data_IF_366267210653
#
_entry.id   IF_366267210653
#
_cell.length_a   1.000
_cell.length_b   1.000
_cell.length_c   1.000
_cell.angle_alpha   90.00
_cell.angle_beta   90.00
_cell.angle_gamma   90.00
#
_symmetry.space_group_name_H-M   'P 1'
#
loop_
_entity.id
_entity.type
_entity.pdbx_description
1 polymer ?
#
# COMPACT_ATOMS: atom_id res chain seq x y z
N UNK A 1 6.86 -5.61 18.73
CA UNK A 1 6.47 -7.07 17.71
C UNK A 1 6.03 -6.63 16.33
N UNK A 2 6.85 -7.70 15.32
CA UNK A 2 6.85 -7.30 13.97
C UNK A 2 6.16 -8.11 13.35
N UNK A 3 4.93 -7.46 12.62
CA UNK A 3 4.20 -8.08 11.22
C UNK A 3 4.97 -8.74 10.00
N UNK A 4 4.45 -9.89 9.66
CA UNK A 4 5.13 -10.07 8.43
C UNK A 4 3.84 -9.49 7.36
N UNK A 5 4.60 -8.63 6.51
CA UNK A 5 4.28 -8.27 5.10
C UNK A 5 4.03 -9.11 3.98
N UNK A 6 2.91 -9.85 3.39
CA UNK A 6 3.16 -10.15 2.17
C UNK A 6 2.17 -9.56 1.04
N UNK A 7 2.55 -9.44 -0.09
CA UNK A 7 1.60 -9.35 -1.51
C UNK A 7 0.54 -10.71 -2.00
N UNK A 8 -0.06 -9.98 -2.55
CA UNK A 8 -1.38 -10.94 -3.65
C UNK A 8 -0.51 -10.85 -5.29
N UNK A 9 -0.99 -11.60 -6.31
CA UNK A 9 -0.63 -11.88 -8.02
C UNK A 9 -1.45 -10.12 -7.93
N UNK A 10 -2.72 -9.77 -7.68
CA UNK A 10 -3.32 -8.85 -7.92
C UNK A 10 -2.85 -7.62 -7.44
N UNK A 11 -1.81 -7.83 -5.89
CA UNK A 11 -1.05 -6.09 -6.26
C UNK A 11 0.16 -6.02 -6.94
N UNK A 12 0.75 -7.29 -7.41
CA UNK A 12 1.64 -7.51 -7.92
C UNK A 12 1.92 -6.63 -9.44
N UNK A 13 0.89 -7.00 -10.11
CA UNK A 13 0.56 -7.02 -11.53
C UNK A 13 0.16 -5.50 -11.33
N UNK A 14 -0.54 -4.89 -9.86
CA UNK A 14 -0.82 -3.84 -10.34
C UNK A 14 0.34 -2.43 -9.92
N UNK A 15 0.98 -3.10 -9.18
CA UNK A 15 2.22 -2.33 -8.31
C UNK A 15 3.53 -2.42 -10.11
N UNK A 16 3.64 -3.41 -10.48
CA UNK A 16 4.94 -3.82 -11.73
C UNK A 16 4.12 -2.59 -12.97
N UNK A 17 2.58 -2.51 -13.10
CA UNK A 17 1.95 -1.47 -13.99
C UNK A 17 2.26 0.62 -12.87
N UNK A 18 2.17 0.46 -12.15
CA UNK A 18 2.91 2.11 -11.60
C UNK A 18 4.08 2.21 -10.96
N UNK A 19 5.18 1.20 -11.05
CA UNK A 19 6.04 1.68 -11.24
C UNK A 19 6.57 1.60 -12.62
N UNK A 20 6.49 1.12 -13.85
CA UNK A 20 6.40 1.69 -15.06
C UNK A 20 5.99 3.11 -15.34
N UNK A 21 5.13 4.14 -14.52
CA UNK A 21 4.62 4.84 -14.54
C UNK A 21 5.21 6.15 -13.86
N UNK A 22 5.29 5.42 -12.69
CA UNK A 22 6.39 6.14 -11.27
C UNK A 22 7.43 5.33 -11.34
N UNK A 23 8.78 5.89 -11.49
CA UNK A 23 10.04 5.12 -10.85
C UNK A 23 10.10 5.28 -9.30
N UNK A 24 9.84 6.29 -8.96
CA UNK A 24 9.96 6.32 -7.62
C UNK A 24 9.42 5.34 -6.35
N UNK A 25 8.23 4.97 -6.99
CA UNK A 25 7.10 4.20 -6.17
C UNK A 25 7.42 2.87 -5.28
N UNK A 26 9.27 2.34 -5.58
CA UNK A 26 9.54 1.45 -5.13
C UNK A 26 10.07 1.78 -3.72
N UNK A 27 10.38 2.82 -3.30
CA UNK A 27 11.03 3.59 -2.36
C UNK A 27 9.77 3.45 -1.54
N UNK A 28 8.57 3.87 -2.00
CA UNK A 28 7.36 4.44 -0.82
C UNK A 28 6.77 3.07 -0.49
N UNK A 29 7.20 1.99 -1.18
CA UNK A 29 6.34 0.82 -1.05
C UNK A 29 7.13 -0.11 -0.05
N UNK A 30 8.56 0.55 -0.26
CA UNK A 30 9.61 -0.14 0.85
C UNK A 30 9.17 0.59 2.19
N UNK A 31 8.74 1.79 1.63
CA UNK A 31 8.59 2.60 3.56
C UNK A 31 7.29 2.22 3.89
N UNK A 32 6.46 2.29 2.82
CA UNK A 32 5.35 1.52 3.61
C UNK A 32 5.30 0.06 4.46
N UNK A 33 5.89 -0.92 3.66
CA UNK A 33 6.06 -2.26 4.67
C UNK A 33 6.48 -2.14 5.40
N UNK A 34 7.79 -1.00 5.91
CA UNK A 34 8.60 -0.83 7.18
C UNK A 34 7.34 -0.25 8.27
N UNK A 35 6.82 0.28 7.89
CA UNK A 35 5.30 1.09 8.67
C UNK A 35 4.46 -0.10 8.59
N UNK A 36 4.02 -0.66 8.13
CA UNK A 36 3.04 -2.14 8.48
C UNK A 36 3.90 -2.68 9.68
N UNK A 37 4.92 -2.96 9.50
CA UNK A 37 5.95 -4.38 10.27
C UNK A 37 5.03 -3.78 12.03
N UNK A 38 4.92 -2.48 12.21
CA UNK A 38 5.31 -1.83 13.52
C UNK A 38 3.70 -1.66 13.51
N UNK A 39 2.69 -0.97 12.66
CA UNK A 39 1.58 -0.32 12.60
C UNK A 39 0.56 -0.97 11.32
N UNK A 40 -0.14 -2.51 11.64
CA UNK A 40 -0.36 -2.72 10.36
C UNK A 40 -1.87 -2.01 10.26
N UNK A 41 -2.61 -1.53 11.14
CA UNK A 41 -3.86 -1.00 11.34
C UNK A 41 -3.70 0.54 10.87
N UNK A 42 -2.58 0.96 10.32
CA UNK A 42 -2.76 2.45 9.68
C UNK A 42 -3.17 2.81 8.39
N UNK A 43 -4.29 3.85 8.27
CA UNK A 43 -5.26 3.93 7.59
C UNK A 43 -6.49 4.44 7.67
N UNK A 44 -7.54 4.21 6.86
CA UNK A 44 -9.27 4.18 7.42
C UNK A 44 -9.50 2.64 7.25
N UNK A 45 -10.24 2.43 7.93
CA UNK A 45 -10.93 1.02 8.22
C UNK A 45 -12.15 0.87 7.48
N UNK A 46 -12.26 0.24 6.13
CA UNK A 46 -13.37 0.35 5.34
C UNK A 46 -14.03 -0.84 5.03
N UNK A 47 -13.97 -2.09 6.55
CA UNK A 47 -14.88 -2.72 7.27
C UNK A 47 -13.93 -3.75 6.62
N UNK A 48 -14.47 -5.28 7.41
CA UNK A 48 -13.66 -6.78 7.41
C UNK A 48 -12.37 -7.04 7.47
N UNK A 49 -11.62 -5.64 8.77
CA UNK A 49 -9.99 -6.04 8.37
C UNK A 49 -9.93 -5.29 7.60
N UNK A 50 -10.47 -4.34 7.15
CA UNK A 50 -9.79 -3.86 5.86
C UNK A 50 -9.17 -2.48 5.93
N UNK A 51 -8.14 -1.87 5.49
CA UNK A 51 -7.59 -0.42 5.87
C UNK A 51 -7.14 -0.04 4.43
N UNK A 52 -7.63 1.41 4.40
CA UNK A 52 -7.30 2.14 3.09
C UNK A 52 -6.23 3.13 3.60
N UNK A 53 -5.37 3.06 3.15
CA UNK A 53 -3.76 3.68 3.09
C UNK A 53 -3.36 4.96 1.82
N UNK A 54 -3.18 5.79 2.25
CA UNK A 54 -2.67 6.81 1.31
C UNK A 54 -1.71 7.28 1.47
N UNK A 55 -0.71 6.88 0.49
CA UNK A 55 0.46 7.83 0.37
C UNK A 55 1.15 8.92 -0.73
N UNK A 56 1.83 9.35 -1.54
CA UNK A 56 2.09 10.37 -1.75
C UNK A 56 3.04 9.34 -2.86
N UNK A 57 3.07 9.30 -4.31
CA UNK A 57 4.12 9.23 -4.69
C UNK A 57 5.37 10.01 -5.06
N UNK A 58 6.57 10.32 -5.00
CA UNK A 58 7.08 11.66 -4.72
C UNK A 58 7.20 12.16 -6.46
N UNK A 59 7.85 10.70 -7.06
CA UNK A 59 7.75 11.10 -9.19
C UNK A 59 6.84 11.63 -9.49
N UNK A 60 5.14 12.02 -8.77
CA UNK A 60 4.28 12.22 -9.53
C UNK A 60 4.16 13.71 -8.86
N UNK A 61 5.13 14.74 -8.31
CA UNK A 61 4.77 15.82 -7.85
C UNK A 61 3.57 15.75 -7.91
N UNK A 62 2.68 16.16 -6.66
CA UNK A 62 1.46 15.69 -6.30
C UNK A 62 1.46 15.40 -4.82
N UNK A 63 0.66 16.16 -3.89
CA UNK A 63 0.40 15.69 -2.33
C UNK A 63 -0.36 14.66 -2.57
N UNK A 64 -0.60 13.95 -1.05
CA UNK A 64 -1.43 12.81 -1.00
C UNK A 64 -2.88 13.18 -1.42
N UNK A 65 -3.61 14.20 -1.94
CA UNK A 65 -4.75 14.45 -2.48
C UNK A 65 -4.99 13.83 -4.15
N UNK A 66 -3.60 14.14 -4.83
CA UNK A 66 -3.77 13.68 -6.10
C UNK A 66 -1.80 12.75 -6.00
N UNK A 67 -1.93 11.79 -4.86
CA UNK A 67 -1.09 10.90 -5.28
C UNK A 67 -1.42 9.10 -5.55
N UNK A 68 -0.88 8.40 -5.59
CA UNK A 68 -1.29 7.23 -5.42
C UNK A 68 -2.22 6.58 -4.33
N UNK A 69 -3.53 5.99 -4.20
CA UNK A 69 -4.04 5.70 -3.53
C UNK A 69 -4.01 3.76 -3.03
N UNK A 70 -3.44 2.96 -2.07
CA UNK A 70 -3.03 1.79 -2.51
C UNK A 70 -2.79 1.14 -0.85
N UNK A 71 -3.21 -0.61 -0.94
CA UNK A 71 -3.37 -1.08 0.03
C UNK A 71 -4.81 -1.13 0.68
N UNK A 72 -6.04 -1.84 0.29
CA UNK A 72 -6.62 -2.72 1.25
C UNK A 72 -5.82 -3.94 1.80
N UNK A 73 -5.72 -3.17 3.00
CA UNK A 73 -4.92 -4.61 3.80
C UNK A 73 -6.10 -5.43 4.35
N UNK A 74 -5.45 -6.82 4.91
CA UNK A 74 -6.10 -7.90 5.57
C UNK A 74 -5.51 -8.00 6.42
N UNK A 75 -5.57 -7.83 7.78
CA UNK A 75 -4.45 -8.85 8.91
C UNK A 75 -5.38 -10.47 9.07
N UNK A 76 -5.01 -11.22 8.74
CA UNK A 76 -5.35 -12.57 8.96
C UNK A 76 -4.29 -13.39 9.88
N UNK A 77 -4.66 -13.98 10.86
CA UNK A 77 -4.13 -14.66 11.79
C UNK A 77 -3.32 -13.97 12.58
N UNK A 78 -3.51 -13.00 13.67
CA UNK A 78 -2.76 -12.29 14.36
C UNK A 78 -1.42 -11.72 14.22
N UNK A 79 -0.65 -11.92 12.87
CA UNK A 79 1.07 -11.83 12.85
C UNK A 79 1.22 -11.62 11.10
N UNK A 80 0.26 -11.34 10.41
CA UNK A 80 0.01 -11.29 8.63
C UNK A 80 -0.61 -10.51 8.39
N UNK A 81 -0.20 -9.22 7.51
CA UNK A 81 -0.60 -8.16 6.76
C UNK A 81 -0.57 -8.75 5.10
N UNK A 82 -1.69 -8.97 4.58
CA UNK A 82 -1.85 -8.77 2.87
C UNK A 82 -2.05 -7.65 2.16
N UNK A 83 -1.30 -7.23 1.28
CA UNK A 83 -1.33 -5.72 0.73
C UNK A 83 -2.35 -6.70 -0.74
N UNK A 84 -3.74 -6.13 -0.74
CA UNK A 84 -4.44 -6.85 -1.87
C UNK A 84 -4.59 -5.70 -3.27
N UNK A 85 -4.60 -4.91 -3.14
CA UNK A 85 -5.01 -3.82 -3.97
C UNK A 85 -3.91 -2.64 -4.03
N UNK A 86 -3.44 -1.98 -5.21
CA UNK A 86 -2.91 -0.85 -5.38
C UNK A 86 -3.39 -0.24 -6.64
N UNK A 87 -3.81 1.28 -6.61
CA UNK A 87 -3.74 1.97 -7.97
C UNK A 87 -3.88 3.63 -7.54
N UNK A 88 -3.67 4.02 -8.53
CA UNK A 88 -3.66 5.59 -8.62
C UNK A 88 -4.53 6.29 -8.84
N UNK A 89 -4.98 7.61 -7.78
CA UNK A 89 -6.58 8.45 -8.29
C UNK A 89 -6.61 8.94 -9.51
N UNK A 90 -5.52 9.20 -9.75
CA UNK A 90 -5.90 9.91 -11.71
C UNK A 90 -5.64 8.90 -12.37
N UNK A 91 -5.88 7.39 -12.46
CA UNK A 91 -6.34 6.43 -13.03
C UNK A 91 -7.64 6.25 -12.92
#
# INVERSE_FOLDING_TARGET
MSYNVKSISVFEKQAKRLHKKYPSIKLELLELVKELKENPEQGTAIGKNCFKIRFAIQSKNKGKSGGARVITNVLIDKHTVYLLSIYDKGE
#
